data_IF_712742146631
#
_entry.id   IF_712742146631
#
_cell.length_a   1.000
_cell.length_b   1.000
_cell.length_c   1.000
_cell.angle_alpha   90.00
_cell.angle_beta   90.00
_cell.angle_gamma   90.00
#
_symmetry.space_group_name_H-M   'P 1'
#
loop_
_entity.id
_entity.type
_entity.pdbx_description
1 polymer ?
#
# COMPACT_ATOMS: atom_id res chain seq x y z
N UNK A 1 3.51 -0.76 8.80
CA UNK A 1 4.37 -0.28 9.54
C UNK A 1 4.32 0.09 10.67
N UNK A 2 3.84 1.67 11.13
CA UNK A 2 3.28 2.70 11.81
C UNK A 2 1.57 1.55 13.02
N UNK A 3 1.19 0.81 12.05
CA UNK A 3 -0.07 -0.38 13.15
C UNK A 3 0.70 -0.99 13.55
N UNK A 4 1.92 -1.69 13.18
CA UNK A 4 2.95 -2.45 13.66
C UNK A 4 3.36 -2.15 14.92
N UNK A 5 4.46 -1.10 14.95
CA UNK A 5 4.38 -0.36 15.77
C UNK A 5 4.10 0.21 16.91
N UNK A 6 2.54 0.42 16.71
CA UNK A 6 0.93 0.55 17.50
C UNK A 6 0.76 -0.50 18.19
N UNK A 7 1.14 -1.58 17.64
CA UNK A 7 0.57 -2.82 18.52
C UNK A 7 1.86 -3.48 19.25
N UNK A 8 3.00 -3.20 19.23
CA UNK A 8 4.35 -3.50 19.62
C UNK A 8 3.78 -2.98 21.24
N UNK A 9 3.71 -1.89 21.24
CA UNK A 9 3.75 -0.50 22.20
C UNK A 9 2.57 -0.50 23.25
N UNK A 10 1.77 -0.82 22.40
CA UNK A 10 0.05 -0.66 23.20
C UNK A 10 -0.62 -1.80 23.37
N UNK A 11 -1.25 -2.00 24.57
CA UNK A 11 -1.85 -3.28 25.09
C UNK A 11 -3.60 -3.18 24.28
N UNK A 12 -3.85 -4.48 23.93
CA UNK A 12 -4.77 -4.78 22.79
C UNK A 12 -6.28 -3.86 23.25
N UNK A 13 -6.89 -3.65 24.50
CA UNK A 13 -7.86 -3.06 25.09
C UNK A 13 -7.62 -1.57 24.45
N UNK A 14 -6.68 -0.98 24.43
CA UNK A 14 -6.32 0.70 24.17
C UNK A 14 -5.79 0.88 22.76
N UNK A 15 -5.39 -0.22 22.12
CA UNK A 15 -5.22 -0.43 20.52
C UNK A 15 -6.37 0.29 19.41
N UNK A 16 -7.94 0.03 19.72
CA UNK A 16 -9.05 0.94 19.31
C UNK A 16 -8.92 2.49 19.13
N UNK A 17 -8.66 3.03 20.47
CA UNK A 17 -8.37 4.70 20.80
C UNK A 17 -6.93 4.81 19.85
N UNK A 18 -5.74 4.12 20.11
CA UNK A 18 -4.68 5.06 19.03
C UNK A 18 -5.07 4.25 17.87
N UNK A 19 -5.22 3.70 17.34
CA UNK A 19 -5.84 4.01 16.15
C UNK A 19 -6.47 4.88 15.56
N UNK A 20 -7.85 5.19 16.52
CA UNK A 20 -8.47 6.27 16.22
C UNK A 20 -7.47 7.55 16.02
N UNK A 21 -6.85 7.93 16.90
CA UNK A 21 -5.88 8.95 16.91
C UNK A 21 -4.71 9.15 15.18
N UNK A 22 -4.55 7.66 15.34
CA UNK A 22 -4.05 7.22 14.07
C UNK A 22 -4.52 7.66 12.82
N UNK A 23 -5.80 7.25 12.58
CA UNK A 23 -6.55 7.63 11.86
C UNK A 23 -7.79 8.95 11.48
N UNK A 24 -7.69 9.86 12.53
CA UNK A 24 -7.74 11.11 12.86
C UNK A 24 -6.33 12.15 12.02
N UNK A 25 -5.12 11.87 12.26
CA UNK A 25 -4.47 12.21 11.59
C UNK A 25 -4.14 11.86 9.96
N UNK A 26 -4.42 10.58 9.82
CA UNK A 26 -4.58 9.99 8.33
C UNK A 26 -5.20 11.41 7.88
N UNK A 27 -6.69 10.97 8.58
CA UNK A 27 -7.91 11.95 7.33
C UNK A 27 -7.87 13.51 7.77
N UNK A 28 -7.32 14.25 8.65
CA UNK A 28 -7.00 15.53 8.00
C UNK A 28 -6.07 15.93 7.47
N UNK A 29 -4.71 14.66 7.78
CA UNK A 29 -3.78 14.99 6.17
C UNK A 29 -4.34 14.36 4.79
N UNK A 30 -5.30 13.65 4.54
CA UNK A 30 -5.98 13.45 3.74
C UNK A 30 -6.63 14.66 2.77
N UNK A 31 -7.67 15.48 4.03
CA UNK A 31 -8.27 16.80 3.72
C UNK A 31 -7.29 18.13 3.37
N UNK A 32 -6.22 17.94 4.14
CA UNK A 32 -4.97 19.20 3.97
C UNK A 32 -4.56 18.74 2.88
N UNK A 33 -4.29 18.02 2.59
CA UNK A 33 -3.20 17.63 1.58
C UNK A 33 -3.19 17.79 0.11
N UNK A 34 -4.73 17.88 -0.63
CA UNK A 34 -4.84 18.74 -1.54
C UNK A 34 -5.02 19.76 -2.07
N UNK A 35 -5.53 20.54 -0.50
CA UNK A 35 -5.37 22.18 -0.32
C UNK A 35 -3.99 22.58 -0.81
N UNK A 36 -2.84 22.32 0.31
CA UNK A 36 -1.91 22.60 0.51
C UNK A 36 -1.06 22.04 -1.37
N UNK A 37 -1.26 21.25 -1.32
CA UNK A 37 -0.58 20.75 -2.54
C UNK A 37 -0.89 21.25 -3.95
N UNK A 38 -2.46 21.69 -4.33
CA UNK A 38 -3.04 22.89 -5.02
C UNK A 38 -2.30 24.32 -5.20
N UNK A 39 -1.96 24.52 -4.18
CA UNK A 39 -1.46 25.74 -3.07
C UNK A 39 -0.33 26.07 -4.16
N UNK A 40 0.36 25.06 -3.24
CA UNK A 40 2.05 24.96 -3.71
C UNK A 40 2.17 24.61 -5.07
N UNK A 41 1.29 23.83 -6.12
CA UNK A 41 1.62 23.36 -7.59
C UNK A 41 1.39 24.85 -7.98
N UNK A 42 0.88 25.87 -7.99
CA UNK A 42 0.29 27.23 -8.70
C UNK A 42 1.63 27.87 -8.34
N UNK A 43 2.83 27.80 -7.47
CA UNK A 43 3.95 28.63 -7.45
C UNK A 43 5.01 27.26 -8.00
N UNK A 44 4.79 26.40 -8.10
CA UNK A 44 5.49 25.73 -9.82
C UNK A 44 5.09 23.70 -8.33
N UNK A 45 5.14 22.82 -9.32
CA UNK A 45 4.37 21.59 -9.32
C UNK A 45 5.95 21.08 -8.23
N UNK A 46 6.69 21.42 -8.27
CA UNK A 46 8.22 20.58 -7.64
C UNK A 46 8.30 21.20 -6.40
N UNK A 47 7.60 22.53 -5.63
CA UNK A 47 7.40 22.71 -4.38
C UNK A 47 6.13 21.93 -3.53
N UNK A 48 5.81 21.15 -3.94
CA UNK A 48 5.18 20.07 -3.43
C UNK A 48 6.08 18.80 -3.00
N UNK A 49 6.98 18.26 -3.47
CA UNK A 49 7.92 17.60 -2.98
C UNK A 49 8.83 18.49 -2.02
N UNK A 50 9.46 19.87 -2.34
CA UNK A 50 10.08 20.10 -1.31
C UNK A 50 9.64 20.83 -0.04
N UNK A 51 7.93 20.63 -0.18
CA UNK A 51 7.46 21.02 1.34
C UNK A 51 7.40 19.61 1.84
N UNK A 52 7.19 18.63 1.27
CA UNK A 52 7.19 17.42 1.64
C UNK A 52 8.78 16.69 2.85
N UNK A 53 9.74 17.03 1.82
CA UNK A 53 10.79 16.32 2.50
C UNK A 53 10.95 17.12 3.92
N UNK A 54 11.10 18.83 4.56
CA UNK A 54 11.42 18.86 5.52
C UNK A 54 10.13 17.98 6.75
N UNK A 55 9.17 18.30 6.30
CA UNK A 55 8.49 17.47 6.99
C UNK A 55 8.55 16.06 7.41
N UNK A 56 8.61 15.47 6.51
CA UNK A 56 8.77 13.91 6.73
C UNK A 56 10.48 13.87 7.40
N UNK A 57 11.43 14.79 7.30
CA UNK A 57 12.85 14.90 7.85
C UNK A 57 12.86 14.96 9.25
N UNK A 58 11.75 16.31 9.64
CA UNK A 58 11.48 16.30 11.55
C UNK A 58 10.29 15.06 11.72
N UNK A 59 9.56 14.34 11.58
CA UNK A 59 9.14 13.08 11.63
C UNK A 59 9.35 12.05 12.00
N UNK A 60 10.76 11.82 10.70
CA UNK A 60 11.83 10.77 11.26
C UNK A 60 12.49 10.48 12.25
N UNK A 61 13.60 12.29 12.31
CA UNK A 61 14.08 13.08 13.60
C UNK A 61 13.56 12.37 15.11
N UNK A 62 12.18 12.65 14.98
CA UNK A 62 10.94 12.75 16.56
C UNK A 62 10.90 11.35 16.71
N UNK A 63 10.74 10.49 15.36
CA UNK A 63 10.74 9.14 15.15
C UNK A 63 12.15 8.23 15.93
N UNK A 64 13.12 8.78 15.69
CA UNK A 64 14.82 8.27 16.50
C UNK A 64 14.67 8.35 17.52
N UNK A 65 14.28 9.77 18.08
CA UNK A 65 14.45 9.85 19.57
C UNK A 65 13.64 8.77 20.00
N UNK A 66 11.91 9.63 19.66
CA UNK A 66 10.73 8.61 20.86
C UNK A 66 10.65 6.87 20.71
N UNK A 67 11.07 6.49 19.86
CA UNK A 67 10.50 4.93 19.42
C UNK A 67 11.72 3.86 20.50
N UNK A 68 11.16 3.45 21.06
CA UNK A 68 11.94 2.27 22.02
C UNK A 68 12.75 1.59 21.42
N UNK A 69 14.35 1.28 21.66
CA UNK A 69 15.11 0.67 20.62
C UNK A 69 14.90 -0.63 21.04
N UNK A 70 13.88 -1.46 21.12
CA UNK A 70 13.66 -2.54 21.28
C UNK A 70 14.97 -3.57 20.33
N UNK A 71 15.87 -3.98 21.13
CA UNK A 71 17.11 -4.47 20.66
C UNK A 71 16.60 -6.00 20.73
N UNK A 72 16.05 -6.49 19.87
CA UNK A 72 15.58 -7.68 19.70
C UNK A 72 17.68 -8.46 18.76
N UNK A 73 18.19 -9.36 19.99
CA UNK A 73 19.10 -9.94 19.94
C UNK A 73 19.37 -10.91 18.82
N UNK A 74 18.58 -10.73 17.81
CA UNK A 74 18.85 -11.55 17.04
C UNK A 74 19.93 -11.00 15.70
N UNK A 75 21.31 -12.32 15.72
CA UNK A 75 21.81 -11.72 14.33
C UNK A 75 21.44 -11.18 13.66
N UNK A 76 22.07 -10.33 12.56
CA UNK A 76 21.72 -9.92 11.36
C UNK A 76 21.21 -11.04 10.46
N UNK A 77 22.46 -12.27 10.07
CA UNK A 77 22.24 -12.69 9.41
C UNK A 77 20.83 -13.76 10.05
N UNK A 78 20.63 -14.31 11.06
CA UNK A 78 19.70 -14.68 10.90
C UNK A 78 18.13 -14.06 10.83
N UNK A 79 17.72 -12.63 11.29
CA UNK A 79 17.22 -12.38 10.60
C UNK A 79 17.09 -12.47 8.83
N UNK A 80 17.88 -12.22 7.98
CA UNK A 80 17.85 -12.29 6.71
C UNK A 80 17.30 -13.53 6.59
N UNK A 81 17.75 -14.64 7.17
CA UNK A 81 16.82 -15.84 6.67
C UNK A 81 15.60 -15.84 6.91
N UNK A 82 14.87 -15.34 7.47
CA UNK A 82 13.88 -15.28 8.40
C UNK A 82 12.69 -14.17 7.05
N UNK A 83 13.48 -13.40 6.31
CA UNK A 83 12.65 -13.29 5.13
C UNK A 83 12.76 -13.69 3.88
N UNK A 84 11.32 -14.17 3.47
CA UNK A 84 11.16 -14.80 2.33
C UNK A 84 11.39 -13.93 1.54
N UNK A 85 12.37 -13.91 0.72
CA UNK A 85 12.83 -13.21 -0.89
C UNK A 85 12.10 -13.74 -2.08
N UNK A 86 12.09 -14.88 -1.95
CA UNK A 86 11.78 -15.91 -2.90
C UNK A 86 10.18 -15.49 -2.91
N UNK A 87 9.53 -15.69 -2.10
CA UNK A 87 8.02 -15.51 -2.22
C UNK A 87 7.72 -13.79 -2.17
N UNK A 88 8.65 -12.91 -2.11
CA UNK A 88 8.83 -11.48 -2.44
C UNK A 88 8.85 -11.09 -3.55
N UNK A 89 10.12 -12.04 -3.97
CA UNK A 89 10.55 -11.55 -5.54
C UNK A 89 8.98 -12.11 -7.08
N UNK A 90 8.95 -13.53 -6.40
CA UNK A 90 7.57 -13.65 -7.43
C UNK A 90 6.27 -12.93 -6.75
N UNK A 91 6.11 -12.70 -6.03
CA UNK A 91 4.59 -11.70 -5.88
C UNK A 91 4.82 -10.18 -6.48
N UNK A 92 6.17 -9.83 -5.99
CA UNK A 92 6.09 -8.31 -6.91
C UNK A 92 5.88 -8.69 -8.25
N UNK A 93 6.90 -9.93 -8.73
CA UNK A 93 6.99 -9.49 -9.99
C UNK A 93 5.56 -10.00 -10.87
N UNK A 94 4.99 -11.13 -9.94
CA UNK A 94 3.46 -11.21 -10.23
C UNK A 94 2.27 -9.77 -10.85
N UNK A 95 2.70 -9.13 -9.34
CA UNK A 95 1.84 -8.09 -9.31
C UNK A 95 2.32 -7.11 -10.55
N UNK A 96 3.12 -6.83 -10.90
CA UNK A 96 4.07 -5.66 -11.85
C UNK A 96 3.23 -6.14 -12.91
N UNK A 97 3.42 -8.01 -13.11
CA UNK A 97 3.19 -7.93 -14.84
C UNK A 97 1.37 -8.28 -14.91
N UNK A 98 0.71 -7.75 -14.07
CA UNK A 98 -0.80 -7.75 -14.21
C UNK A 98 -1.31 -6.58 -13.98
N UNK A 99 -0.31 -5.44 -13.03
CA UNK A 99 -0.72 -3.91 -13.16
C UNK A 99 -0.25 -3.21 -14.38
N UNK A 100 0.74 -3.36 -14.90
CA UNK A 100 1.35 -2.82 -15.76
C UNK A 100 0.26 -2.69 -17.33
N UNK A 101 0.10 -4.11 -17.50
CA UNK A 101 -1.06 -3.74 -18.26
C UNK A 101 -2.36 -3.35 -18.35
N UNK A 102 -2.72 -3.91 -17.13
CA UNK A 102 -4.09 -2.95 -16.40
C UNK A 102 -3.91 -1.39 -16.44
N UNK A 103 -2.93 -1.12 -16.19
CA UNK A 103 -2.86 0.43 -15.87
C UNK A 103 -2.71 1.38 -17.33
N UNK A 104 -2.03 0.35 -17.92
CA UNK A 104 -1.64 0.97 -19.72
C UNK A 104 -2.79 0.50 -21.02
N UNK A 105 -3.71 -0.50 -20.53
CA UNK A 105 -4.86 -1.14 -21.51
C UNK A 105 -5.54 -0.35 -21.97
N UNK A 106 -5.71 0.10 -22.93
CA UNK A 106 -6.70 0.85 -24.05
C UNK A 106 -6.04 2.31 -24.22
N UNK A 107 -5.08 2.90 -23.38
CA UNK A 107 -4.55 3.85 -23.89
C UNK A 107 -2.89 3.80 -24.43
N UNK A 108 -2.20 3.19 -23.63
CA UNK A 108 -1.01 3.01 -23.95
C UNK A 108 -0.99 1.50 -25.36
N UNK A 109 -1.76 0.66 -24.94
CA UNK A 109 -1.39 -0.59 -25.19
C UNK A 109 -2.43 -1.19 -25.45
N UNK A 110 -3.19 -1.64 -26.60
CA UNK A 110 -4.22 -2.39 -27.39
C UNK A 110 -4.25 -3.52 -26.25
N UNK A 111 -5.64 -3.45 -25.55
CA UNK A 111 -5.96 -5.02 -25.24
C UNK A 111 -5.97 -6.13 -25.71
N UNK A 112 -5.79 -5.95 -27.37
CA UNK A 112 -5.61 -7.14 -27.98
C UNK A 112 -4.26 -7.65 -28.47
N UNK A 113 -3.39 -6.67 -27.85
CA UNK A 113 -1.80 -7.05 -27.97
C UNK A 113 -1.47 -8.04 -27.27
N UNK A 114 -0.69 -9.34 -28.40
CA UNK A 114 0.36 -10.37 -27.54
C UNK A 114 1.01 -10.06 -26.16
N UNK A 115 1.67 -8.75 -25.78
CA UNK A 115 1.92 -7.88 -25.07
C UNK A 115 1.13 -7.61 -23.82
N UNK A 116 0.18 -7.91 -23.85
CA UNK A 116 -0.71 -7.36 -22.98
C UNK A 116 -1.33 -8.79 -22.31
N UNK A 117 -1.67 -9.46 -23.21
CA UNK A 117 -2.08 -11.04 -22.98
C UNK A 117 -1.28 -11.88 -22.75
N UNK A 118 -0.04 -11.52 -22.81
CA UNK A 118 1.29 -12.26 -22.10
C UNK A 118 1.48 -12.38 -20.79
N UNK A 119 1.46 -10.29 -20.54
CA UNK A 119 2.04 -10.17 -19.35
C UNK A 119 0.49 -10.42 -18.39
N UNK A 120 -0.60 -10.46 -18.79
CA UNK A 120 -1.14 -10.84 -17.69
C UNK A 120 -1.45 -12.78 -17.20
N UNK A 121 -1.29 -13.04 -18.29
CA UNK A 121 -1.34 -15.07 -18.05
C UNK A 121 -0.52 -15.13 -17.72
N UNK A 122 1.07 -14.88 -17.82
CA UNK A 122 2.08 -14.91 -17.14
C UNK A 122 2.00 -14.63 -15.87
N UNK A 123 1.67 -13.21 -15.70
CA UNK A 123 1.46 -12.83 -14.36
C UNK A 123 0.74 -13.48 -13.13
N UNK A 124 -0.51 -13.65 -13.48
CA UNK A 124 -1.47 -14.83 -13.13
C UNK A 124 -1.27 -15.95 -12.89
N UNK A 125 -0.18 -16.69 -13.69
CA UNK A 125 0.10 -18.03 -13.24
C UNK A 125 1.46 -18.40 -12.25
N UNK A 126 1.98 -16.87 -12.32
CA UNK A 126 2.85 -16.68 -11.02
C UNK A 126 2.27 -15.74 -10.19
N UNK A 127 0.93 -15.48 -10.00
CA UNK A 127 0.52 -15.11 -8.50
C UNK A 127 -0.11 -16.82 -7.98
N UNK A 128 -0.99 -17.55 -9.41
CA UNK A 128 -0.80 -18.91 -8.48
C UNK A 128 0.06 -19.82 -8.07
N UNK A 129 1.58 -19.47 -8.72
CA UNK A 129 2.64 -19.84 -8.32
C UNK A 129 2.62 -19.65 -7.06
N UNK A 130 3.18 -18.01 -6.63
CA UNK A 130 3.07 -17.69 -5.09
C UNK A 130 2.44 -18.26 -4.48
N UNK A 131 0.95 -18.36 -4.47
CA UNK A 131 -0.34 -19.02 -3.29
C UNK A 131 0.58 -20.41 -3.27
N UNK A 132 0.93 -21.64 -3.91
CA UNK A 132 1.33 -22.74 -4.20
C UNK A 132 2.75 -22.87 -3.32
N UNK A 133 3.78 -21.71 -3.87
CA UNK A 133 4.72 -21.72 -2.90
C UNK A 133 4.54 -21.45 -1.72
N UNK A 134 3.94 -20.10 -1.38
CA UNK A 134 3.15 -19.95 -0.26
C UNK A 134 2.89 -20.80 0.88
N UNK A 135 2.19 -21.85 0.05
CA UNK A 135 0.55 -22.74 0.62
C UNK A 135 2.18 -23.99 1.30
N UNK A 136 2.90 -24.15 0.40
CA UNK A 136 4.10 -25.46 0.38
C UNK A 136 5.17 -25.42 1.25
N UNK A 137 6.11 -24.68 0.51
CA UNK A 137 7.19 -24.56 1.12
C UNK A 137 7.83 -22.90 1.91
N UNK A 138 6.62 -22.36 2.44
CA UNK A 138 7.37 -21.28 2.87
C UNK A 138 6.88 -21.36 4.83
N UNK A 139 8.27 -21.26 5.48
CA UNK A 139 8.46 -22.01 6.88
C UNK A 139 8.31 -20.57 7.76
N UNK A 140 7.85 -19.47 6.86
CA UNK A 140 7.10 -18.21 7.78
C UNK A 140 6.71 -17.51 6.68
N UNK A 141 5.49 -18.06 6.13
CA UNK A 141 4.54 -17.54 4.89
C UNK A 141 3.98 -16.61 5.21
N UNK A 142 4.23 -14.77 4.60
CA UNK A 142 3.67 -13.88 4.33
C UNK A 142 2.30 -13.81 4.06
N UNK A 143 1.28 -14.67 3.61
CA UNK A 143 0.44 -15.06 4.08
C UNK A 143 -0.09 -16.10 4.55
N UNK A 144 -0.34 -16.38 5.69
CA UNK A 144 -0.74 -17.99 6.63
C UNK A 144 -2.24 -18.18 5.97
N UNK A 145 -2.11 -18.94 5.26
CA UNK A 145 -3.54 -18.87 4.67
C UNK A 145 -4.52 -19.97 5.23
N UNK A 146 -3.85 -20.91 6.66
CA UNK A 146 -4.95 -20.75 7.73
C UNK A 146 -5.65 -19.91 8.02
N UNK A 147 -5.71 -18.39 8.10
CA UNK A 147 -6.03 -17.85 8.64
C UNK A 147 -7.53 -17.44 7.69
N UNK A 148 -8.00 -18.24 6.09
CA UNK A 148 -8.74 -18.02 5.58
C UNK A 148 -10.04 -19.20 5.71
N UNK A 149 -9.06 -20.02 7.22
CA UNK A 149 -10.18 -21.00 7.70
C UNK A 149 -11.41 -20.27 8.15
N UNK A 150 -10.60 -19.35 9.40
CA UNK A 150 -11.91 -18.10 10.23
C UNK A 150 -12.62 -17.46 9.25
N UNK A 151 -14.53 -17.97 9.15
CA UNK A 151 -15.07 -17.29 8.39
C UNK A 151 -14.93 -15.53 8.38
N UNK A 152 -14.34 -15.24 9.75
CA UNK A 152 -14.58 -13.79 10.05
C UNK A 152 -13.25 -12.88 9.75
N UNK A 153 -12.19 -13.73 9.48
CA UNK A 153 -11.09 -13.45 8.64
C UNK A 153 -11.31 -12.53 7.27
N UNK A 154 -12.21 -13.84 6.78
CA UNK A 154 -12.54 -13.62 5.19
C UNK A 154 -13.59 -12.91 5.19
N UNK A 155 -14.41 -12.32 5.96
CA UNK A 155 -15.22 -11.43 5.67
C UNK A 155 -14.80 -9.74 6.12
N UNK A 156 -14.02 -9.82 7.15
CA UNK A 156 -12.89 -8.86 7.30
C UNK A 156 -11.81 -8.19 6.04
N UNK A 157 -11.13 -9.25 5.28
CA UNK A 157 -10.48 -9.15 3.92
C UNK A 157 -11.08 -8.79 3.06
N UNK A 158 -12.71 -9.77 2.77
CA UNK A 158 -13.29 -9.19 1.53
C UNK A 158 -14.12 -7.62 1.82
N UNK A 159 -14.39 -7.42 2.75
CA UNK A 159 -14.66 -6.06 2.86
C UNK A 159 -13.84 -5.00 2.65
N UNK A 160 -12.70 -5.13 3.51
CA UNK A 160 -11.64 -4.77 3.16
C UNK A 160 -10.62 -4.15 1.56
N UNK A 161 -10.39 -5.64 0.84
CA UNK A 161 -10.85 -5.33 -0.39
C UNK A 161 -11.77 -4.51 -1.37
N UNK A 162 -13.11 -4.86 -1.34
CA UNK A 162 -14.34 -3.98 -1.85
C UNK A 162 -14.18 -2.25 -1.31
N UNK A 163 -13.84 -1.89 0.12
CA UNK A 163 -13.71 -1.00 0.30
C UNK A 163 -12.56 -0.06 -0.65
N UNK A 164 -11.35 -0.30 -0.75
CA UNK A 164 -10.47 -0.63 -1.87
C UNK A 164 -10.54 -0.21 -2.94
N UNK A 165 -11.27 -0.84 -3.60
CA UNK A 165 -11.83 -0.44 -4.88
C UNK A 165 -13.17 0.62 -4.88
N UNK A 166 -13.62 0.95 -3.61
CA UNK A 166 -14.44 1.92 -3.63
C UNK A 166 -13.71 3.55 -3.30
N UNK A 167 -12.62 3.18 -2.70
CA UNK A 167 -11.84 4.22 -2.01
C UNK A 167 -10.97 4.65 -3.90
N UNK A 168 -10.10 3.68 -4.16
CA UNK A 168 -9.11 4.39 -5.55
C UNK A 168 -10.27 4.75 -6.56
N UNK A 169 -11.44 4.10 -6.93
CA UNK A 169 -12.23 4.46 -7.56
C UNK A 169 -12.69 6.30 -7.53
N UNK A 170 -12.80 6.37 -6.15
CA UNK A 170 -13.39 7.72 -5.73
C UNK A 170 -11.98 8.99 -5.93
N UNK A 171 -11.23 8.30 -5.50
CA UNK A 171 -9.73 8.81 -5.80
C UNK A 171 -8.69 9.61 -7.35
N UNK A 172 -9.21 8.74 -8.58
CA UNK A 172 -9.03 8.86 -9.53
C UNK A 172 -10.30 9.61 -10.27
N UNK A 173 -11.69 8.95 -10.35
CA UNK A 173 -12.81 9.48 -10.65
C UNK A 173 -12.93 10.86 -10.42
N UNK A 174 -13.06 11.20 -9.16
CA UNK A 174 -13.73 12.57 -8.97
C UNK A 174 -12.54 13.75 -9.34
N UNK A 175 -11.20 13.67 -9.39
CA UNK A 175 -10.60 14.65 -10.00
C UNK A 175 -10.95 14.84 -11.26
N UNK A 176 -10.56 13.67 -11.99
CA UNK A 176 -11.26 13.70 -13.92
C UNK A 176 -12.48 13.74 -14.30
N UNK A 177 -13.35 14.10 -13.49
CA UNK A 177 -14.56 13.88 -13.68
C UNK A 177 -15.13 15.65 -13.42
N UNK A 178 -14.11 16.51 -12.51
CA UNK A 178 -14.45 17.66 -12.17
C UNK A 178 -14.06 18.31 -12.98
N UNK A 179 -12.95 18.00 -13.91
CA UNK A 179 -11.49 18.86 -14.47
C UNK A 179 -12.71 18.68 -16.50
N UNK A 180 -12.52 17.50 -16.24
CA UNK A 180 -13.07 17.04 -17.91
C UNK A 180 -14.56 17.40 -17.90
N UNK A 181 -15.21 16.95 -17.14
CA UNK A 181 -16.56 16.76 -17.38
C UNK A 181 -17.21 18.34 -16.92
N UNK A 182 -16.94 18.67 -16.13
CA UNK A 182 -17.43 20.08 -15.44
C UNK A 182 -16.66 20.92 -15.67
N UNK A 183 -15.52 20.98 -16.14
CA UNK A 183 -14.73 22.18 -16.58
C UNK A 183 -13.93 22.55 -15.74
N UNK A 184 -14.34 22.64 -13.97
CA UNK A 184 -13.45 23.33 -13.27
C UNK A 184 -12.02 23.07 -13.45
N UNK A 185 -11.40 24.70 -13.69
CA UNK A 185 -10.14 24.50 -13.04
C UNK A 185 -9.72 24.00 -11.94
N UNK A 186 -8.26 23.33 -11.90
CA UNK A 186 -7.52 22.88 -10.84
C UNK A 186 -7.21 24.14 -9.90
N UNK A 187 -8.38 24.95 -9.14
CA UNK A 187 -8.10 26.12 -7.99
C UNK A 187 -9.41 26.09 -7.49
#
# INVERSE_FOLDING_TARGET
MAMIIMSDVVSLQERGKYQGFIGAAVALGSGIGPLVGGALSSVGWRWVFWFTVPITSVCIVQLWWMLPQNKMSANFGEKLRMIDFTGSVVSLAAVVLILVPLAGGGTYYSWNSALVISMISVGSALAVLFVLVEWRLASLPILPLYLFRNRNIVIIYSTTFLTGIVYYCNLYFLPSYYTDARGFTPV
#
